data_IF_197415458976
#
_entry.id   IF_197415458976
#
_cell.length_a   1.000
_cell.length_b   1.000
_cell.length_c   1.000
_cell.angle_alpha   90.00
_cell.angle_beta   90.00
_cell.angle_gamma   90.00
#
_symmetry.space_group_name_H-M   'P 1'
#
loop_
_entity.id
_entity.type
_entity.pdbx_description
1 polymer ?
#
# COMPACT_ATOMS: atom_id res chain seq x y z
N UNK A 1 -4.96 -7.98 -6.42
CA UNK A 1 -5.29 -9.25 -6.87
C UNK A 1 -5.59 -9.05 -8.15
N UNK A 2 -6.03 -9.47 -9.17
CA UNK A 2 -6.15 -9.30 -10.50
C UNK A 2 -7.82 -9.71 -10.99
N UNK A 3 -8.30 -8.50 -11.39
CA UNK A 3 -9.61 -8.08 -11.77
C UNK A 3 -10.39 -9.08 -12.53
N UNK A 4 -9.61 -10.15 -13.44
CA UNK A 4 -10.53 -11.28 -13.66
C UNK A 4 -10.63 -12.33 -12.79
N UNK A 5 -9.60 -12.68 -11.90
CA UNK A 5 -9.73 -13.74 -11.07
C UNK A 5 -11.38 -12.72 -9.64
N UNK A 6 -10.94 -11.30 -9.38
CA UNK A 6 -11.78 -11.13 -8.58
C UNK A 6 -12.75 -11.33 -9.07
N UNK A 7 -13.71 -10.92 -10.22
CA UNK A 7 -14.66 -10.89 -10.90
C UNK A 7 -15.71 -12.64 -11.05
N UNK A 8 -14.66 -13.69 -11.39
CA UNK A 8 -14.97 -15.16 -11.72
C UNK A 8 -14.79 -15.32 -9.88
N UNK A 9 -14.56 -15.03 -8.67
CA UNK A 9 -15.00 -15.34 -7.62
C UNK A 9 -15.83 -14.48 -7.32
N UNK A 10 -16.22 -13.70 -7.40
CA UNK A 10 -17.46 -12.90 -6.90
C UNK A 10 -18.69 -12.97 -7.18
N UNK A 11 -18.37 -13.37 -8.64
CA UNK A 11 -19.40 -13.11 -9.55
C UNK A 11 -19.97 -12.24 -10.22
N UNK A 12 -19.32 -10.85 -9.77
CA UNK A 12 -19.76 -9.54 -10.29
C UNK A 12 -18.61 -9.55 -11.50
N UNK A 13 -19.59 -8.24 -12.43
CA UNK A 13 -18.70 -7.52 -13.73
C UNK A 13 -18.77 -6.13 -12.63
N UNK A 14 -17.57 -4.96 -12.61
CA UNK A 14 -17.94 -3.95 -12.46
C UNK A 14 -17.81 -2.83 -13.94
N UNK A 15 -19.03 -1.92 -14.19
CA UNK A 15 -19.13 -1.45 -15.25
C UNK A 15 -17.81 -0.70 -15.74
N UNK A 16 -17.62 -1.24 -17.12
CA UNK A 16 -16.60 -0.31 -17.39
C UNK A 16 -15.21 -0.15 -16.87
N UNK A 17 -15.14 -1.30 -16.35
CA UNK A 17 -13.76 -1.47 -15.47
C UNK A 17 -12.53 -2.58 -16.11
N UNK A 18 -10.89 -1.76 -15.78
CA UNK A 18 -10.46 -0.45 -14.95
C UNK A 18 -10.55 0.55 -15.77
N UNK A 19 -10.96 1.52 -15.30
CA UNK A 19 -11.37 3.23 -15.71
C UNK A 19 -10.38 3.97 -14.70
N UNK A 20 -10.24 5.46 -15.89
CA UNK A 20 -9.23 6.23 -14.82
C UNK A 20 -10.36 6.54 -13.88
N UNK A 21 -9.99 7.06 -12.77
CA UNK A 21 -11.18 8.10 -11.79
C UNK A 21 -10.71 8.90 -11.25
N UNK A 22 -11.28 10.08 -11.05
CA UNK A 22 -11.36 11.38 -10.56
C UNK A 22 -10.72 11.34 -8.97
N UNK A 23 -10.34 10.28 -8.66
CA UNK A 23 -9.49 10.18 -6.98
C UNK A 23 -9.85 9.58 -5.94
N UNK A 24 -9.56 9.30 -4.99
CA UNK A 24 -10.38 8.20 -4.32
C UNK A 24 -11.46 7.87 -3.74
N UNK A 25 -12.00 9.30 -3.29
CA UNK A 25 -13.76 8.82 -3.14
C UNK A 25 -14.32 8.34 -4.28
N UNK A 26 -14.08 8.47 -5.51
CA UNK A 26 -14.54 7.58 -6.61
C UNK A 26 -14.55 6.24 -6.72
N UNK A 27 -13.43 5.98 -6.28
CA UNK A 27 -12.29 4.38 -5.74
C UNK A 27 -13.11 4.02 -4.77
N UNK A 28 -13.29 5.07 -3.67
CA UNK A 28 -14.30 4.37 -2.41
C UNK A 28 -15.83 4.08 -2.69
N UNK A 29 -16.20 4.68 -3.85
CA UNK A 29 -17.74 4.83 -4.04
C UNK A 29 -17.72 3.13 -4.93
N UNK A 30 -16.72 2.80 -5.71
CA UNK A 30 -16.70 1.65 -5.99
C UNK A 30 -16.44 0.26 -5.78
N UNK A 31 -15.97 0.48 -4.55
CA UNK A 31 -14.89 -0.33 -3.38
C UNK A 31 -16.62 -0.57 -2.66
N UNK A 32 -17.33 0.70 -2.29
CA UNK A 32 -18.86 0.29 -1.67
C UNK A 32 -19.74 -0.37 -2.17
N UNK A 33 -19.63 0.09 -3.76
CA UNK A 33 -20.70 -0.77 -4.47
C UNK A 33 -20.51 -2.11 -5.01
N UNK A 34 -19.21 -2.78 -5.13
CA UNK A 34 -18.98 -3.87 -5.79
C UNK A 34 -18.15 -4.92 -5.31
N UNK A 35 -16.94 -4.38 -4.23
CA UNK A 35 -16.41 -5.19 -3.59
C UNK A 35 -16.58 -5.55 -2.08
N UNK A 36 -16.76 -4.60 -1.79
CA UNK A 36 -17.21 -4.77 -0.32
C UNK A 36 -18.55 -5.80 0.31
N UNK A 37 -19.95 -5.36 -0.60
CA UNK A 37 -21.00 -6.74 -0.96
C UNK A 37 -20.17 -8.01 -0.59
N UNK A 38 -19.78 -8.17 -0.85
CA UNK A 38 -18.96 -9.53 -1.43
C UNK A 38 -17.81 -10.18 -0.46
N UNK A 39 -17.09 -9.02 0.41
CA UNK A 39 -16.68 -9.77 1.28
C UNK A 39 -17.28 -9.23 2.53
N UNK A 40 -18.17 -10.38 2.94
CA UNK A 40 -18.52 -10.58 4.67
C UNK A 40 -18.06 -11.32 5.32
N UNK A 41 -17.45 -12.36 5.60
CA UNK A 41 -16.79 -13.78 6.32
C UNK A 41 -15.74 -13.84 6.40
N UNK A 42 -14.67 -14.29 7.54
CA UNK A 42 -13.40 -14.51 7.54
C UNK A 42 -12.66 -15.25 6.34
N UNK A 43 -13.76 -15.81 5.53
CA UNK A 43 -13.61 -17.00 4.49
C UNK A 43 -13.43 -15.80 3.26
N UNK A 44 -14.15 -14.80 3.39
CA UNK A 44 -13.79 -14.38 2.17
C UNK A 44 -12.78 -13.05 2.35
N UNK A 45 -12.35 -12.76 3.44
CA UNK A 45 -11.29 -11.75 3.58
C UNK A 45 -9.94 -13.10 3.46
N UNK A 46 -9.90 -14.21 3.85
CA UNK A 46 -8.87 -15.30 3.85
C UNK A 46 -8.85 -15.28 2.04
N UNK A 47 -9.56 -15.35 1.64
CA UNK A 47 -9.81 -15.57 0.26
C UNK A 47 -9.07 -14.56 -0.73
N UNK A 48 -9.33 -13.39 -0.25
CA UNK A 48 -8.81 -11.94 -1.00
C UNK A 48 -7.66 -11.82 -0.84
N UNK A 49 -7.11 -11.97 0.63
CA UNK A 49 -5.57 -12.08 0.62
C UNK A 49 -4.74 -13.05 -0.12
N UNK A 50 -5.35 -14.57 -0.35
CA UNK A 50 -4.68 -15.20 -0.63
C UNK A 50 -4.64 -15.49 -1.85
N UNK A 51 -5.64 -14.36 -3.07
CA UNK A 51 -5.73 -14.69 -4.23
C UNK A 51 -4.48 -13.26 -4.51
N UNK A 52 -4.49 -12.50 -3.56
CA UNK A 52 -3.62 -11.34 -3.87
C UNK A 52 -1.61 -12.04 -3.55
N UNK A 53 -1.72 -13.02 -2.99
CA UNK A 53 0.04 -13.62 -3.10
C UNK A 53 -0.20 -14.49 -4.26
N UNK A 54 -1.13 -15.31 -4.47
CA UNK A 54 -1.21 -15.82 -5.82
C UNK A 54 -0.76 -15.12 -7.35
N UNK A 55 -1.29 -14.01 -7.37
CA UNK A 55 -1.44 -13.12 -8.58
C UNK A 55 0.19 -12.32 -8.40
N UNK A 56 1.01 -12.07 -7.30
CA UNK A 56 2.33 -11.20 -6.80
C UNK A 56 2.62 -12.88 -7.36
N UNK A 57 2.97 -13.95 -7.02
CA UNK A 57 3.52 -15.22 -7.37
C UNK A 57 3.72 -15.21 -8.92
N UNK A 58 2.24 -14.81 -9.36
CA UNK A 58 2.25 -15.18 -10.93
C UNK A 58 2.85 -14.17 -11.58
N UNK A 59 3.72 -13.20 -11.07
CA UNK A 59 4.39 -11.53 -11.11
C UNK A 59 5.46 -11.93 -10.94
N UNK A 60 5.95 -12.73 -10.90
CA UNK A 60 7.80 -13.30 -10.35
C UNK A 60 7.83 -12.28 -9.05
N UNK A 61 7.10 -11.93 -8.13
CA UNK A 61 7.48 -11.01 -7.35
C UNK A 61 8.22 -12.12 -6.06
N UNK A 62 9.28 -11.90 -5.71
CA UNK A 62 9.64 -12.60 -4.36
C UNK A 62 9.69 -12.04 -3.27
N UNK A 63 9.38 -11.03 -3.03
CA UNK A 63 8.87 -10.70 -1.97
C UNK A 63 7.67 -9.43 -1.39
N UNK A 64 6.69 -9.44 -0.92
CA UNK A 64 5.30 -8.87 -1.02
C UNK A 64 5.02 -8.34 0.44
N UNK A 65 4.85 -6.95 0.60
CA UNK A 65 4.69 -5.89 1.46
C UNK A 65 3.23 -5.91 1.01
N UNK A 66 2.42 -6.22 2.33
CA UNK A 66 0.99 -5.75 1.97
C UNK A 66 -0.20 -5.36 2.77
N UNK A 67 -0.10 -4.23 2.76
CA UNK A 67 -1.50 -3.89 4.13
C UNK A 67 -2.70 -4.73 4.26
N UNK A 68 -2.78 -5.13 5.78
CA UNK A 68 -4.18 -5.93 5.51
C UNK A 68 -5.11 -5.18 6.87
N UNK A 69 -6.46 -4.56 6.19
CA UNK A 69 -6.89 -3.11 7.05
C UNK A 69 -7.24 -4.08 8.22
N UNK A 70 -7.17 -3.80 9.86
CA UNK A 70 -6.99 -4.16 10.89
C UNK A 70 -9.15 -4.20 10.33
N UNK A 71 -9.91 -3.17 10.43
CA UNK A 71 -10.93 -2.89 9.98
C UNK A 71 -11.87 -4.81 9.29
N UNK A 72 -10.90 -5.44 9.26
CA UNK A 72 -11.50 -6.81 8.60
C UNK A 72 -11.56 -7.84 9.77
N UNK A 73 -11.17 -7.75 11.26
CA UNK A 73 -11.46 -8.03 12.22
C UNK A 73 -12.86 -8.23 12.51
N UNK A 74 -13.48 -7.40 12.00
CA UNK A 74 -15.32 -7.33 12.00
C UNK A 74 -15.78 -8.25 11.87
N UNK A 75 -15.03 -9.61 10.44
CA UNK A 75 -15.11 -10.30 9.88
C UNK A 75 -15.20 -11.63 10.68
N UNK A 76 -14.37 -11.15 11.20
CA UNK A 76 -14.15 -12.59 12.95
C UNK A 76 -14.52 -12.30 13.65
N UNK A 77 -15.72 -11.34 14.09
CA UNK A 77 -16.72 -11.49 14.98
C UNK A 77 -15.50 -10.57 16.24
N UNK A 78 -14.39 -10.06 15.86
CA UNK A 78 -13.34 -9.87 16.66
C UNK A 78 -12.25 -10.50 17.30
N UNK A 79 -12.65 -12.11 17.10
CA UNK A 79 -11.57 -13.26 17.29
C UNK A 79 -10.46 -12.66 16.44
N UNK A 80 -9.39 -12.29 17.35
CA UNK A 80 -8.07 -12.34 16.55
C UNK A 80 -7.31 -13.53 16.33
N UNK A 81 -7.70 -14.62 16.98
CA UNK A 81 -6.80 -15.53 17.09
C UNK A 81 -7.11 -16.14 15.90
N UNK A 82 -8.47 -16.27 15.54
CA UNK A 82 -8.54 -16.95 14.49
C UNK A 82 -7.81 -15.95 12.91
N UNK A 83 -7.56 -14.76 12.95
CA UNK A 83 -7.80 -13.72 12.28
C UNK A 83 -6.02 -14.26 12.07
N UNK A 84 -5.54 -13.99 13.23
CA UNK A 84 -4.06 -13.99 13.30
C UNK A 84 -3.61 -15.65 12.65
N UNK A 85 -4.28 -16.54 13.04
CA UNK A 85 -4.12 -17.90 12.55
C UNK A 85 -4.12 -18.23 10.89
N UNK A 86 -5.13 -17.43 10.32
CA UNK A 86 -5.25 -16.81 8.57
C UNK A 86 -4.45 -16.79 8.43
N UNK A 87 -3.90 -15.09 8.72
CA UNK A 87 -2.67 -14.64 8.29
C UNK A 87 -1.52 -15.44 8.04
N UNK A 88 -1.08 -15.82 9.43
CA UNK A 88 0.62 -17.01 9.67
C UNK A 88 -0.17 -18.12 8.87
N UNK A 89 -0.86 -18.77 8.31
CA UNK A 89 -1.51 -19.71 7.71
C UNK A 89 -0.91 -19.59 6.44
N UNK A 90 -1.58 -18.40 5.55
CA UNK A 90 -1.71 -18.32 4.21
C UNK A 90 0.40 -17.85 3.70
N UNK A 91 0.79 -17.08 5.29
CA UNK A 91 2.08 -16.43 4.95
C UNK A 91 3.31 -17.97 5.07
N UNK A 92 3.05 -18.48 5.76
CA UNK A 92 3.43 -20.15 6.08
C UNK A 92 3.63 -21.29 4.92
N UNK A 93 2.09 -21.08 3.80
CA UNK A 93 2.04 -21.98 2.92
C UNK A 93 2.50 -22.02 1.76
N UNK A 94 2.86 -20.28 1.98
CA UNK A 94 3.60 -19.67 -0.19
C UNK A 94 5.24 -19.45 0.89
N UNK A 95 5.74 -19.51 1.93
CA UNK A 95 6.90 -19.39 1.98
C UNK A 95 8.39 -19.63 1.23
N UNK A 96 7.60 -20.94 0.44
CA UNK A 96 8.82 -21.14 -0.13
C UNK A 96 8.58 -20.81 -1.92
N UNK A 97 7.91 -20.04 -2.14
CA UNK A 97 7.74 -19.23 -3.45
C UNK A 97 7.45 -17.80 -3.25
N UNK A 98 7.33 -17.01 -2.46
CA UNK A 98 7.26 -15.32 -1.96
C UNK A 98 7.58 -15.14 -0.56
N UNK A 99 8.25 -14.47 -0.57
CA UNK A 99 8.48 -13.49 1.27
C UNK A 99 7.37 -13.23 0.92
N UNK A 100 6.30 -13.22 2.52
CA UNK A 100 5.11 -11.83 2.74
C UNK A 100 5.11 -11.35 4.33
N UNK A 101 5.80 -10.12 3.95
CA UNK A 101 5.58 -9.49 4.94
C UNK A 101 4.18 -8.39 5.14
N UNK A 102 3.24 -9.45 6.09
CA UNK A 102 1.89 -8.39 6.31
C UNK A 102 2.13 -6.99 7.13
N UNK A 103 1.05 -6.42 6.54
CA UNK A 103 1.27 -5.01 7.52
C UNK A 103 -0.34 -4.87 8.04
N UNK A 104 0.19 -3.88 9.19
CA UNK A 104 -1.35 -3.75 9.64
C UNK A 104 -1.91 -2.71 9.18
N UNK A 105 -2.76 -2.42 8.55
CA UNK A 105 -3.40 -1.78 7.63
C UNK A 105 -4.42 -0.69 8.45
N UNK A 106 -3.97 0.82 8.68
CA UNK A 106 -5.08 1.95 9.29
C UNK A 106 -5.84 2.95 8.82
N UNK A 107 -7.01 2.57 8.31
CA UNK A 107 -7.82 3.59 7.78
C UNK A 107 -7.72 4.88 8.69
N UNK A 108 -7.92 5.56 8.25
CA UNK A 108 -7.86 6.96 9.25
C UNK A 108 -9.41 7.08 9.62
N UNK A 109 -10.13 6.35 8.21
CA UNK A 109 -11.68 6.89 8.96
C UNK A 109 -12.34 5.81 9.60
N UNK A 110 -11.55 4.59 10.46
CA UNK A 110 -11.35 3.88 11.12
C UNK A 110 -12.21 4.39 12.52
N UNK A 111 -13.13 3.82 13.17
CA UNK A 111 -13.46 4.10 14.86
C UNK A 111 -12.15 3.72 15.36
N UNK A 112 -11.74 5.21 16.24
CA UNK A 112 -10.85 5.36 17.41
C UNK A 112 -10.36 4.37 17.96
N UNK A 113 -11.64 3.84 18.73
CA UNK A 113 -11.77 2.69 19.95
C UNK A 113 -11.48 1.82 19.78
N UNK A 114 -12.11 1.23 18.12
CA UNK A 114 -11.21 -0.12 17.38
C UNK A 114 -10.47 0.12 17.25
N UNK A 115 -9.86 1.06 16.74
CA UNK A 115 -8.15 0.90 16.54
C UNK A 115 -7.21 0.87 17.74
N UNK A 116 -7.34 1.41 18.59
CA UNK A 116 -6.96 1.42 19.98
C UNK A 116 -7.33 0.26 20.57
N UNK A 117 -8.22 -1.03 20.71
CA UNK A 117 -8.55 -2.64 21.33
C UNK A 117 -7.28 -3.32 20.24
N UNK A 118 -7.70 -3.07 18.94
CA UNK A 118 -6.98 -4.14 18.22
C UNK A 118 -5.46 -4.14 17.43
N UNK A 119 -4.99 -2.60 18.03
CA UNK A 119 -3.46 -2.57 17.44
C UNK A 119 -2.44 -2.95 18.26
N UNK A 120 -2.90 -3.07 19.46
CA UNK A 120 -1.30 -3.72 20.22
C UNK A 120 -1.49 -5.33 20.27
N UNK A 121 -2.37 -5.90 20.54
CA UNK A 121 -2.35 -7.39 20.41
C UNK A 121 -1.66 -7.70 18.42
N UNK A 122 -2.49 -6.73 17.99
CA UNK A 122 -1.40 -7.10 16.26
C UNK A 122 -0.51 -7.11 16.37
N UNK A 123 0.54 -5.62 17.55
CA UNK A 123 1.68 -5.98 17.24
C UNK A 123 2.17 -7.00 18.38
N UNK A 124 2.11 -7.22 18.48
CA UNK A 124 2.13 -8.61 20.18
C UNK A 124 2.45 -10.06 19.21
N UNK A 125 1.67 -10.14 18.41
CA UNK A 125 1.72 -11.11 17.70
C UNK A 125 2.88 -11.70 16.61
N UNK A 126 3.46 -10.52 16.54
CA UNK A 126 4.82 -10.51 15.57
C UNK A 126 5.00 -10.99 14.55
N UNK A 127 3.50 -11.37 13.68
CA UNK A 127 2.86 -11.38 12.34
C UNK A 127 3.30 -10.76 11.56
N UNK A 128 2.65 -9.41 11.99
CA UNK A 128 3.01 -8.12 11.40
C UNK A 128 4.37 -7.14 11.18
N UNK A 129 5.13 -7.47 10.15
CA UNK A 129 6.20 -6.35 10.45
C UNK A 129 6.25 -4.72 10.15
N UNK A 130 5.31 -4.62 9.72
CA UNK A 130 4.96 -3.14 9.46
C UNK A 130 3.39 -2.40 9.47
N UNK A 131 3.36 -0.71 9.81
CA UNK A 131 2.37 -0.36 9.95
C UNK A 131 1.62 0.71 9.22
N UNK A 132 0.95 0.71 8.10
CA UNK A 132 0.46 1.58 7.48
C UNK A 132 -0.83 2.28 7.74
N UNK A 133 -0.69 3.79 7.88
CA UNK A 133 -1.51 4.82 8.13
C UNK A 133 -2.18 5.25 6.10
N UNK A 134 -3.44 4.57 6.78
CA UNK A 134 -3.50 5.33 5.05
C UNK A 134 -5.42 5.96 5.06
N UNK A 135 -5.35 6.16 3.77
CA UNK A 135 -7.20 7.25 3.44
C UNK A 135 -6.78 8.79 3.40
N UNK A 136 -7.58 9.55 3.79
CA UNK A 136 -7.21 11.27 3.09
C UNK A 136 -6.29 11.93 3.93
N UNK A 137 -5.28 12.25 2.91
CA UNK A 137 -4.07 13.73 3.26
C UNK A 137 -4.58 14.47 3.89
N UNK A 138 -5.12 14.03 4.75
CA UNK A 138 -5.46 15.27 6.23
C UNK A 138 -4.29 15.71 7.07
N UNK A 139 -4.60 17.07 7.92
CA UNK A 139 -3.62 17.21 9.00
C UNK A 139 -4.53 17.00 10.49
N UNK A 140 -5.88 17.76 10.05
CA UNK A 140 -6.58 17.30 11.32
C UNK A 140 -6.74 16.32 12.04
N UNK A 141 -6.56 16.31 13.18
CA UNK A 141 -6.54 14.99 14.41
C UNK A 141 -5.62 13.92 14.07
N UNK A 142 -4.47 14.50 13.02
CA UNK A 142 -3.32 13.24 13.18
C UNK A 142 -2.52 13.00 14.00
N UNK A 143 -2.55 13.85 15.46
CA UNK A 143 -2.05 13.78 16.79
C UNK A 143 -2.89 12.67 17.41
N UNK A 144 -3.95 12.08 16.93
CA UNK A 144 -4.89 10.80 17.15
C UNK A 144 -4.03 9.12 17.11
N UNK A 145 -3.33 9.80 16.43
CA UNK A 145 -2.37 8.55 15.57
C UNK A 145 -0.97 8.24 16.23
N UNK A 146 -0.46 9.39 16.91
CA UNK A 146 1.08 9.50 16.88
C UNK A 146 0.93 7.94 18.40
N UNK A 147 0.02 7.68 18.85
CA UNK A 147 0.53 6.35 19.75
C UNK A 147 0.85 5.30 19.02
N UNK A 148 -0.05 5.02 18.03
CA UNK A 148 -0.03 3.90 17.24
C UNK A 148 1.72 3.60 16.66
N UNK A 149 2.41 4.60 16.32
CA UNK A 149 3.62 4.94 15.96
C UNK A 149 5.03 4.27 17.14
N UNK A 150 4.41 5.19 17.65
CA UNK A 150 5.37 4.92 19.20
C UNK A 150 5.02 3.60 20.13
N UNK A 151 3.77 3.10 19.34
CA UNK A 151 3.76 1.76 20.03
C UNK A 151 4.52 0.91 18.74
N UNK A 152 4.33 1.38 17.12
CA UNK A 152 5.42 0.18 16.34
C UNK A 152 6.82 0.37 16.89
N UNK A 153 7.42 1.72 17.28
CA UNK A 153 8.91 1.15 17.63
C UNK A 153 9.28 0.73 18.47
N UNK A 154 8.15 0.54 19.78
CA UNK A 154 8.26 -0.69 20.77
C UNK A 154 8.26 -2.23 20.62
N UNK A 155 7.88 -2.18 19.18
CA UNK A 155 7.70 -3.84 18.85
C UNK A 155 8.67 -3.91 17.83
N UNK A 156 9.18 -3.19 17.88
CA UNK A 156 10.22 -3.04 16.24
C UNK A 156 9.64 -3.06 14.77
N UNK A 157 8.40 -2.75 14.88
CA UNK A 157 7.25 -2.60 13.63
C UNK A 157 8.05 -1.21 12.89
N UNK A 158 8.24 -1.62 11.96
CA UNK A 158 8.26 -0.50 10.52
C UNK A 158 7.03 0.08 10.54
N UNK A 159 7.27 1.79 10.50
CA UNK A 159 6.25 2.96 10.44
C UNK A 159 6.21 3.25 9.22
N UNK A 160 4.99 3.18 8.24
CA UNK A 160 4.93 3.47 7.31
C UNK A 160 3.48 4.60 6.86
N UNK A 161 3.11 5.19 6.13
CA UNK A 161 1.86 6.01 6.29
C UNK A 161 1.80 6.72 4.92
N UNK A 162 0.21 6.75 3.97
CA UNK A 162 0.47 7.20 2.65
C UNK A 162 0.29 8.72 2.82
N UNK A 163 1.57 9.19 2.27
CA UNK A 163 1.20 10.93 1.68
C UNK A 163 1.86 11.67 0.69
N UNK A 164 1.42 12.30 0.32
CA UNK A 164 1.96 12.92 -1.23
C UNK A 164 1.72 12.17 -2.63
N UNK A 165 0.57 11.76 -1.99
CA UNK A 165 -0.32 11.45 -3.75
C UNK A 165 -0.97 12.17 -4.04
N UNK A 166 -1.91 12.90 -3.08
CA UNK A 166 -2.29 13.92 -3.60
C UNK A 166 -2.25 14.98 -3.07
N UNK A 167 -1.48 15.53 -2.29
CA UNK A 167 -0.46 16.37 -0.73
C UNK A 167 0.79 16.91 -1.43
N UNK A 168 1.33 17.95 -1.11
CA UNK A 168 2.12 18.49 -1.70
C UNK A 168 3.50 17.86 -0.75
N UNK A 169 4.85 18.94 -0.87
CA UNK A 169 5.77 17.95 -0.66
C UNK A 169 6.29 18.54 0.93
N UNK A 170 5.84 19.83 1.73
CA UNK A 170 5.70 19.97 2.86
C UNK A 170 5.22 19.31 3.93
N UNK A 171 4.07 18.49 2.95
CA UNK A 171 3.25 17.75 3.97
C UNK A 171 3.76 16.24 3.75
N UNK A 172 4.45 15.69 2.89
CA UNK A 172 5.53 14.48 3.09
C UNK A 172 6.58 15.00 4.34
N UNK A 173 7.18 15.90 4.03
CA UNK A 173 8.39 16.12 5.05
C UNK A 173 7.54 16.60 6.26
N UNK A 174 6.15 16.59 6.72
CA UNK A 174 5.72 17.14 7.88
C UNK A 174 5.11 15.65 8.50
N UNK A 175 4.63 14.95 7.52
CA UNK A 175 4.07 13.62 7.94
C UNK A 175 5.34 12.67 8.17
N UNK A 176 6.44 12.92 7.72
CA UNK A 176 8.08 11.81 7.94
C UNK A 176 8.02 12.33 9.31
N UNK A 177 8.49 13.44 9.95
CA UNK A 177 8.75 14.39 11.00
C UNK A 177 8.00 13.97 11.77
N UNK A 178 6.79 14.06 11.65
CA UNK A 178 5.84 13.87 12.88
C UNK A 178 5.73 12.48 13.30
N UNK A 179 5.55 11.43 12.86
CA UNK A 179 5.36 10.24 12.97
C UNK A 179 7.00 9.53 13.03
N UNK A 180 7.61 10.15 12.33
CA UNK A 180 9.27 9.69 12.73
C UNK A 180 9.32 8.18 11.15
N UNK A 181 8.47 8.38 10.25
CA UNK A 181 8.59 7.40 9.16
C UNK A 181 9.40 6.90 8.98
N UNK A 182 9.87 5.33 8.57
CA UNK A 182 10.96 4.61 7.63
C UNK A 182 10.37 4.74 6.36
N UNK A 183 8.88 4.73 6.25
CA UNK A 183 8.78 4.78 4.55
C UNK A 183 7.59 5.63 4.13
N UNK A 184 7.79 6.13 3.02
CA UNK A 184 5.69 6.64 2.68
C UNK A 184 5.62 6.03 1.35
N UNK A 185 4.26 5.54 1.99
CA UNK A 185 3.07 5.19 0.43
C UNK A 185 3.23 6.50 -0.25
N UNK A 186 3.20 6.02 -1.91
CA UNK A 186 3.15 6.92 -3.04
C UNK A 186 4.75 8.04 -2.55
N UNK A 187 4.29 9.08 -1.75
CA UNK A 187 5.43 10.11 -1.68
C UNK A 187 5.39 11.04 -3.06
N UNK A 188 5.12 10.74 -3.91
CA UNK A 188 5.32 11.57 -5.56
C UNK A 188 5.03 13.16 -5.33
N UNK A 189 4.26 13.78 -4.33
CA UNK A 189 4.19 15.13 -3.97
C UNK A 189 5.51 16.03 -3.81
N UNK A 190 6.59 15.02 -3.21
CA UNK A 190 8.02 15.60 -2.56
C UNK A 190 8.35 16.06 -3.91
N UNK A 191 8.34 15.73 -4.57
CA UNK A 191 8.99 16.08 -6.09
C UNK A 191 8.72 17.57 -6.48
N UNK A 192 7.71 18.20 -6.08
CA UNK A 192 7.96 19.29 -6.34
C UNK A 192 8.55 20.27 -5.83
N UNK A 193 9.28 19.86 -4.65
CA UNK A 193 10.60 20.54 -3.71
C UNK A 193 11.93 19.80 -3.59
N UNK A 194 13.11 20.40 -4.12
CA UNK A 194 14.14 19.31 -4.16
C UNK A 194 14.70 19.08 -3.05
N UNK A 195 14.85 20.73 -2.11
CA UNK A 195 14.68 20.52 -0.83
C UNK A 195 13.75 19.19 0.46
N UNK A 196 12.80 19.11 -0.14
CA UNK A 196 12.14 17.73 0.24
C UNK A 196 12.80 16.20 -0.31
N UNK A 197 13.13 16.34 -1.46
CA UNK A 197 13.79 15.50 -2.05
C UNK A 197 14.81 14.98 -0.93
N UNK A 198 15.81 15.91 -1.56
CA UNK A 198 16.87 15.57 -0.72
C UNK A 198 16.87 15.52 0.80
N UNK A 199 15.68 15.91 1.43
CA UNK A 199 15.50 15.81 2.74
C UNK A 199 15.58 13.94 3.33
N UNK A 200 14.48 13.81 1.78
CA UNK A 200 14.19 12.09 2.02
C UNK A 200 15.06 11.35 1.64
N UNK A 201 16.22 11.73 0.83
CA UNK A 201 17.27 11.03 0.20
C UNK A 201 18.36 10.53 1.22
N UNK A 202 18.70 11.70 2.19
CA UNK A 202 19.56 11.79 3.10
C UNK A 202 19.31 11.29 4.60
N UNK A 203 18.03 11.27 4.74
CA UNK A 203 17.17 10.06 5.66
C UNK A 203 17.25 8.92 5.36
N UNK A 204 17.04 8.66 3.81
CA UNK A 204 17.15 7.17 3.67
C UNK A 204 15.63 6.47 3.75
N UNK A 205 14.83 7.85 3.31
CA UNK A 205 13.41 7.12 3.43
C UNK A 205 12.99 6.69 2.55
N UNK A 206 12.43 5.37 2.09
CA UNK A 206 11.96 4.75 1.20
C UNK A 206 10.66 5.55 0.55
N UNK A 207 10.48 5.57 -0.95
CA UNK A 207 8.83 6.15 -1.08
C UNK A 207 8.54 4.69 -1.78
N UNK A 208 7.50 4.37 -1.38
CA UNK A 208 6.35 2.73 -2.26
C UNK A 208 5.60 3.31 -3.32
N UNK A 209 6.35 3.86 -4.30
CA UNK A 209 5.59 4.17 -5.59
C UNK A 209 5.07 3.49 -6.66
N UNK A 210 3.45 3.88 -6.48
CA UNK A 210 2.61 2.86 -7.80
C UNK A 210 2.05 3.85 -8.30
N UNK A 211 3.01 3.56 -9.76
CA UNK A 211 3.08 4.48 -11.02
C UNK A 211 1.63 4.34 -11.59
N UNK A 212 0.73 3.45 -12.13
CA UNK A 212 -0.06 3.00 -12.57
C UNK A 212 -1.35 3.29 -11.46
N UNK A 213 -1.29 3.31 -10.22
CA UNK A 213 -2.17 3.81 -9.02
C UNK A 213 -2.39 5.40 -9.13
N UNK A 214 -1.44 6.27 -9.29
CA UNK A 214 -1.52 7.39 -9.38
C UNK A 214 -1.76 8.18 -10.25
N UNK A 215 -2.01 7.18 -12.04
CA UNK A 215 -2.38 7.58 -12.68
C UNK A 215 -3.50 7.41 -13.37
N UNK A 216 -4.36 6.02 -12.15
CA UNK A 216 -5.64 5.79 -12.55
C UNK A 216 -6.39 6.69 -11.43
N UNK A 217 -5.96 7.17 -10.36
CA UNK A 217 -6.57 8.23 -9.56
C UNK A 217 -6.18 9.60 -9.72
N UNK A 218 -5.77 9.74 -11.11
CA UNK A 218 -5.74 11.36 -11.20
C UNK A 218 -5.03 12.06 -10.53
N UNK A 219 -4.02 11.24 -9.48
CA UNK A 219 -2.83 12.20 -8.85
C UNK A 219 -1.75 12.75 -9.85
N UNK A 220 -1.40 12.09 -11.18
CA UNK A 220 -0.75 12.80 -12.15
C UNK A 220 -1.29 12.42 -13.74
N UNK A 221 -1.17 12.94 -14.50
CA UNK A 221 -2.04 13.11 -15.97
C UNK A 221 -2.02 12.09 -16.55
N UNK A 222 -0.53 11.43 -16.63
CA UNK A 222 -0.39 10.21 -17.21
C UNK A 222 0.87 9.89 -17.19
N UNK A 223 1.38 8.46 -17.24
CA UNK A 223 2.56 7.66 -16.75
C UNK A 223 4.11 8.38 -17.21
N UNK A 224 3.89 9.62 -18.66
CA UNK A 224 4.91 10.21 -18.67
C UNK A 224 5.68 11.57 -17.74
N UNK A 225 4.30 11.55 -17.09
CA UNK A 225 4.64 12.84 -16.06
C UNK A 225 4.68 12.12 -14.34
N UNK A 226 5.29 10.75 -14.39
CA UNK A 226 5.47 10.36 -12.78
C UNK A 226 6.71 10.97 -12.82
N UNK A 227 6.40 11.40 -11.63
CA UNK A 227 7.94 12.11 -11.01
C UNK A 227 9.40 10.57 -10.39
N UNK A 228 8.61 9.26 -10.73
CA UNK A 228 9.47 8.71 -9.98
C UNK A 228 11.19 8.68 -10.77
N UNK A 229 11.25 9.19 -11.53
CA UNK A 229 12.21 9.28 -12.63
C UNK A 229 13.55 10.23 -11.51
N UNK A 230 12.76 11.46 -11.11
CA UNK A 230 13.03 12.82 -10.68
C UNK A 230 13.14 12.06 -9.13
N UNK A 231 12.72 11.52 -8.58
CA UNK A 231 12.92 10.84 -7.34
C UNK A 231 14.11 9.51 -7.12
N UNK A 232 14.45 9.24 -8.27
CA UNK A 232 15.57 8.32 -8.69
C UNK A 232 16.65 8.99 -8.49
N UNK A 233 16.86 10.18 -9.37
CA UNK A 233 18.05 10.64 -9.89
C UNK A 233 18.39 11.76 -8.37
N UNK A 234 17.45 11.81 -7.69
CA UNK A 234 17.74 12.48 -6.24
C UNK A 234 18.24 11.99 -5.13
N UNK A 235 18.14 10.10 -5.80
CA UNK A 235 18.76 9.21 -5.01
C UNK A 235 17.79 8.92 -3.52
N UNK A 236 16.92 9.22 -3.92
CA UNK A 236 15.54 8.43 -2.79
C UNK A 236 15.39 6.76 -3.45
N UNK A 237 15.44 5.82 -2.29
CA UNK A 237 15.29 4.75 -2.27
C UNK A 237 13.65 4.32 -2.64
N UNK A 238 13.30 3.91 -3.83
CA UNK A 238 12.04 3.38 -3.94
C UNK A 238 11.76 2.11 -4.14
N UNK A 239 10.64 1.70 -3.42
CA UNK A 239 9.52 0.65 -3.65
C UNK A 239 8.76 0.85 -5.02
N UNK A 240 8.61 -0.71 -5.83
CA UNK A 240 7.67 -0.53 -6.96
C UNK A 240 6.58 -0.84 -6.34
N UNK A 241 5.54 -0.78 -6.09
CA UNK A 241 4.03 -1.21 -5.83
C UNK A 241 2.66 -0.98 -6.63
N UNK A 242 2.03 -1.73 -6.79
CA UNK A 242 0.95 -1.73 -7.55
C UNK A 242 -0.19 -1.10 -7.08
N UNK A 243 0.20 -1.44 -5.76
CA UNK A 243 -1.23 -0.73 -4.80
C UNK A 243 -2.71 -1.87 -5.10
N UNK A 244 -3.60 -0.84 -5.49
CA UNK A 244 -4.93 -1.91 -5.37
C UNK A 244 -4.81 -2.82 -7.04
N UNK A 245 -4.16 -3.44 -6.94
CA UNK A 245 -3.97 -4.22 -8.59
C UNK A 245 -5.60 -4.23 -9.14
N UNK A 246 -6.69 -4.87 -7.93
CA UNK A 246 -7.69 -4.90 -8.30
C UNK A 246 -8.46 -3.64 -9.25
N UNK A 247 -8.02 -2.46 -9.32
CA UNK A 247 -8.47 -1.28 -9.82
C UNK A 247 -7.41 -0.84 -10.63
N UNK A 248 -6.60 -0.94 -10.23
CA UNK A 248 -5.53 -0.35 -11.46
C UNK A 248 -4.68 -1.44 -12.48
N UNK A 249 -5.06 -2.97 -12.58
CA UNK A 249 -4.90 -3.11 -13.41
C UNK A 249 -3.60 -3.82 -13.95
N UNK A 250 -2.65 -3.29 -13.33
CA UNK A 250 -1.38 -3.56 -13.99
C UNK A 250 -0.10 -4.12 -12.74
N UNK A 251 0.68 -5.04 -13.23
CA UNK A 251 1.18 -5.92 -12.20
C UNK A 251 2.94 -5.19 -12.29
N UNK A 252 3.86 -5.03 -11.13
CA UNK A 252 5.12 -4.95 -11.20
C UNK A 252 5.64 -4.97 -12.64
N UNK A 253 5.77 -5.89 -13.13
CA UNK A 253 6.14 -6.37 -14.44
C UNK A 253 5.62 -5.18 -15.24
N UNK A 254 4.21 -4.85 -15.76
CA UNK A 254 3.45 -4.50 -16.70
C UNK A 254 4.11 -2.85 -16.05
N UNK A 255 4.31 -2.62 -15.28
CA UNK A 255 4.52 -1.20 -14.98
C UNK A 255 5.83 -0.45 -14.77
N UNK A 256 6.85 -1.28 -14.63
CA UNK A 256 8.11 -1.43 -15.15
C UNK A 256 8.83 -1.90 -16.91
N UNK A 257 7.29 -2.58 -17.59
CA UNK A 257 7.79 -2.53 -19.07
C UNK A 257 7.21 -1.22 -19.53
N UNK A 258 6.35 -0.39 -19.18
CA UNK A 258 5.40 0.93 -19.62
C UNK A 258 5.95 1.74 -19.09
N UNK A 259 6.92 1.85 -18.21
CA UNK A 259 7.60 2.83 -18.02
C UNK A 259 8.82 3.03 -19.15
N UNK A 260 9.49 1.71 -19.17
CA UNK A 260 10.86 1.36 -19.85
C UNK A 260 10.32 2.04 -21.23
N UNK A 261 8.85 1.45 -22.14
CA UNK A 261 8.29 1.48 -23.10
C UNK A 261 8.41 3.07 -23.81
N UNK A 262 7.36 3.73 -22.34
CA UNK A 262 7.59 5.31 -22.76
C UNK A 262 8.69 6.08 -22.61
N UNK A 263 9.88 5.27 -21.95
CA UNK A 263 11.22 6.50 -21.84
C UNK A 263 11.29 6.94 -20.58
N UNK A 264 10.47 6.66 -19.93
CA UNK A 264 10.25 7.85 -18.33
C UNK A 264 11.22 6.86 -17.42
N UNK A 265 12.19 5.56 -17.64
CA UNK A 265 12.87 4.94 -16.99
C UNK A 265 13.81 4.15 -17.85
N UNK A 266 15.24 4.70 -17.83
CA UNK A 266 16.09 3.24 -18.25
C UNK A 266 16.43 2.32 -17.64
N UNK A 267 17.18 1.16 -18.74
CA UNK A 267 17.10 -0.11 -18.19
C UNK A 267 17.74 -0.38 -16.58
N UNK A 268 18.58 0.63 -16.63
CA UNK A 268 19.98 0.98 -15.26
C UNK A 268 18.52 0.89 -14.14
N UNK A 269 17.49 1.91 -14.20
CA UNK A 269 17.10 2.51 -12.88
C UNK A 269 15.89 1.25 -12.90
N UNK A 270 15.59 0.42 -13.92
CA UNK A 270 14.63 -0.89 -13.65
C UNK A 270 15.40 -2.11 -12.81
N UNK A 271 16.38 -2.50 -13.33
CA UNK A 271 17.41 -3.03 -12.71
C UNK A 271 17.54 -2.51 -11.37
N UNK A 272 17.78 -1.44 -10.94
CA UNK A 272 17.51 -1.27 -9.67
C UNK A 272 16.48 -1.31 -8.85
N UNK A 273 15.19 -0.69 -9.16
CA UNK A 273 13.97 -1.25 -9.17
C UNK A 273 13.98 -2.73 -8.38
N UNK A 274 13.96 -3.48 -9.29
CA UNK A 274 14.34 -4.91 -9.29
C UNK A 274 14.90 -5.27 -7.74
N UNK A 275 16.38 -4.65 -8.03
CA UNK A 275 16.97 -5.17 -6.74
C UNK A 275 16.75 -4.68 -5.14
N UNK A 276 15.93 -3.65 -5.61
CA UNK A 276 15.34 -3.52 -4.32
C UNK A 276 15.01 -4.15 -3.09
N UNK A 277 15.32 -4.68 -1.83
CA UNK A 277 15.10 -5.48 -1.01
C UNK A 277 14.67 -4.80 0.24
N UNK A 278 13.49 -4.76 0.72
CA UNK A 278 13.32 -4.39 2.05
C UNK A 278 14.45 -4.31 3.82
#
# INVERSE_FOLDING_TARGET
MKYERYKHWAGVVIPNFPRKMAGLDEMHQVIGAYTRPRCKTAKDVKALFEMSIQDAIADNVVWLETSIDIGFLKHYNSNIDDFLSDVSGLVSKYKKQIEIRPEVGIPKTLDRDFIRTWVYPLFESKIFKNVDLYGPEVFDGIEDFGYIFKLAEKHNIKKKAHIGEFSDAQSVRQFVEFFELDEVQHGIGAAADDSVLKFLADRKIRCNVCPMSNVMLSAVPSLKEQPIKKMIDAGIPIGLGTDDLLFFGKTNSDQLYDMLKCGLITDADAEMLMAVRG
#
